data_IF_567412561924
#
_entry.id   IF_567412561924
#
_cell.length_a   1.000
_cell.length_b   1.000
_cell.length_c   1.000
_cell.angle_alpha   90.00
_cell.angle_beta   90.00
_cell.angle_gamma   90.00
#
_symmetry.space_group_name_H-M   'P 1'
#
loop_
_entity.id
_entity.type
_entity.pdbx_description
1 polymer ?
#
# COMPACT_ATOMS: atom_id res chain seq x y z
N UNK A 1 59.38 3.57 1.06
CA UNK A 1 58.22 2.84 1.92
C UNK A 1 57.10 3.58 1.93
N UNK A 2 56.21 3.65 0.96
CA UNK A 2 54.42 4.01 1.39
C UNK A 2 53.91 3.29 1.74
N UNK A 3 53.25 2.72 2.89
CA UNK A 3 52.00 1.54 3.36
C UNK A 3 50.96 2.75 2.94
N UNK A 4 49.54 1.79 1.98
CA UNK A 4 48.54 2.39 1.27
C UNK A 4 47.83 1.77 2.03
N UNK A 5 46.75 2.73 2.91
CA UNK A 5 46.08 2.23 3.77
C UNK A 5 44.64 1.91 2.75
N UNK A 6 44.14 0.49 2.78
CA UNK A 6 43.09 -0.04 2.25
C UNK A 6 42.17 0.33 3.07
N UNK A 7 41.30 1.27 2.98
CA UNK A 7 39.50 1.84 3.49
C UNK A 7 38.88 0.93 3.49
N UNK A 8 38.29 -0.03 4.13
CA UNK A 8 37.50 -1.28 4.43
C UNK A 8 35.74 -0.44 3.40
N UNK A 9 35.81 -0.70 2.27
CA UNK A 9 34.32 -0.40 1.62
C UNK A 9 33.24 -1.96 1.62
N UNK A 10 33.33 -2.30 3.20
CA UNK A 10 33.02 -3.65 3.06
C UNK A 10 31.34 -4.04 4.40
N UNK A 11 31.18 -2.51 4.53
CA UNK A 11 29.52 -2.98 5.58
C UNK A 11 28.76 -2.44 5.16
N UNK A 12 28.60 -1.29 4.22
CA UNK A 12 27.32 -1.02 3.52
C UNK A 12 26.60 -1.99 2.39
N UNK A 13 27.41 -2.54 1.90
CA UNK A 13 26.14 -3.55 0.88
C UNK A 13 25.88 -5.03 1.91
N UNK A 14 26.41 -5.40 2.59
CA UNK A 14 25.49 -6.29 3.05
C UNK A 14 23.87 -5.91 3.98
N UNK A 15 24.07 -4.21 4.48
CA UNK A 15 23.05 -4.34 4.96
C UNK A 15 21.70 -4.14 4.13
N UNK A 16 22.51 -3.19 2.85
CA UNK A 16 21.61 -3.10 1.65
C UNK A 16 20.89 -4.31 0.96
N UNK A 17 21.93 -5.53 0.59
CA UNK A 17 21.42 -6.60 0.41
C UNK A 17 19.84 -7.62 0.98
N UNK A 18 20.50 -7.85 2.74
CA UNK A 18 19.45 -8.02 3.44
C UNK A 18 17.82 -7.57 3.63
N UNK A 19 17.69 -5.84 3.45
CA UNK A 19 17.19 -5.18 3.76
C UNK A 19 15.90 -5.77 2.10
N UNK A 20 16.77 -5.48 0.85
CA UNK A 20 16.65 -5.58 -0.01
C UNK A 20 15.86 -7.34 -0.34
N UNK A 21 16.09 -8.03 0.38
CA UNK A 21 15.84 -9.63 0.35
C UNK A 21 14.59 -9.56 1.20
N UNK A 22 13.98 -8.83 1.83
CA UNK A 22 12.88 -8.75 2.72
C UNK A 22 11.89 -8.15 1.97
N UNK A 23 11.79 -7.39 0.87
CA UNK A 23 11.39 -6.85 -0.19
C UNK A 23 10.93 -7.92 -0.98
N UNK A 24 11.79 -8.74 -1.42
CA UNK A 24 11.63 -9.90 -2.50
C UNK A 24 11.20 -10.48 -1.31
N UNK A 25 9.05 -11.02 -2.32
CA UNK A 25 8.31 -12.21 -1.82
C UNK A 25 9.42 -13.67 -2.22
N UNK A 26 9.66 -14.76 -1.23
CA UNK A 26 10.56 -15.79 -1.57
C UNK A 26 9.69 -15.92 -2.91
N UNK A 27 10.42 -16.76 -4.31
CA UNK A 27 10.46 -17.32 -5.30
C UNK A 27 9.11 -18.49 -5.00
N UNK A 28 8.06 -18.06 -5.14
CA UNK A 28 6.52 -18.60 -5.05
C UNK A 28 6.73 -18.21 -6.86
N UNK A 29 6.05 -19.53 -7.42
CA UNK A 29 5.72 -19.66 -8.60
C UNK A 29 4.70 -19.29 -9.22
N UNK A 30 3.95 -17.76 -8.30
CA UNK A 30 2.73 -17.07 -7.93
C UNK A 30 3.14 -15.59 -8.63
N UNK A 31 1.86 -15.22 -9.44
CA UNK A 31 2.82 -14.04 -10.34
C UNK A 31 2.01 -12.63 -9.08
N UNK A 32 1.24 -13.23 -7.93
CA UNK A 32 1.30 -12.21 -6.47
C UNK A 32 0.85 -12.85 -5.74
N UNK A 33 1.17 -12.43 -4.50
CA UNK A 33 0.27 -12.98 -3.24
C UNK A 33 -0.61 -11.67 -2.82
N UNK A 34 -1.41 -12.08 -2.17
CA UNK A 34 -3.00 -11.46 -1.86
C UNK A 34 -2.52 -11.21 0.13
N UNK A 35 -3.04 -9.76 0.40
CA UNK A 35 -3.13 -9.17 1.53
C UNK A 35 -4.35 -8.87 1.88
N UNK A 36 -4.29 -8.47 2.77
CA UNK A 36 -5.48 -7.71 3.32
C UNK A 36 -5.67 -6.32 4.02
N UNK A 37 -6.35 -5.18 3.60
CA UNK A 37 -6.07 -4.15 4.28
C UNK A 37 -7.02 -3.97 5.56
N UNK A 38 -6.85 -3.68 6.40
CA UNK A 38 -7.69 -3.30 7.87
C UNK A 38 -9.10 -2.92 7.48
N UNK A 39 -8.48 -1.65 7.02
CA UNK A 39 -9.52 -0.73 6.32
C UNK A 39 -11.13 -1.24 5.73
N UNK A 40 -10.72 -2.45 4.99
CA UNK A 40 -11.80 -3.66 4.53
C UNK A 40 -12.74 -3.54 6.21
N UNK A 41 -12.43 -3.73 6.93
CA UNK A 41 -12.94 -3.93 8.06
C UNK A 41 -13.81 -2.41 9.40
N UNK A 42 -13.42 -1.71 8.30
CA UNK A 42 -14.35 0.06 9.30
C UNK A 42 -15.27 0.02 9.87
N UNK A 43 -15.97 -0.74 8.99
CA UNK A 43 -17.59 -0.71 9.80
C UNK A 43 -17.63 -1.63 10.95
N UNK A 44 -16.94 -2.77 11.25
CA UNK A 44 -16.54 -3.53 11.85
C UNK A 44 -16.06 -2.79 13.25
N UNK A 45 -15.32 -2.54 13.05
CA UNK A 45 -13.57 -1.89 13.70
C UNK A 45 -14.72 -0.33 14.77
N UNK A 46 -14.86 0.24 13.78
CA UNK A 46 -16.30 1.84 14.36
C UNK A 46 -17.38 1.48 14.72
N UNK A 47 -17.88 0.43 14.11
CA UNK A 47 -19.12 -0.29 14.67
C UNK A 47 -20.24 1.34 14.17
N UNK A 48 -20.92 1.39 15.59
CA UNK A 48 -22.16 3.24 15.49
C UNK A 48 -21.27 3.99 15.03
N UNK A 49 -20.24 4.53 15.25
CA UNK A 49 -19.31 5.63 14.74
C UNK A 49 -19.24 6.13 13.32
N UNK A 50 -18.96 4.95 12.58
CA UNK A 50 -18.90 5.34 11.68
C UNK A 50 -20.34 6.02 10.50
N UNK A 51 -21.57 5.12 11.55
CA UNK A 51 -22.55 5.11 10.68
C UNK A 51 -23.27 6.66 11.21
N UNK A 52 -22.71 6.90 12.23
CA UNK A 52 -22.33 9.04 12.24
C UNK A 52 -21.86 9.79 11.53
N UNK A 53 -21.39 9.08 10.69
CA UNK A 53 -20.58 9.65 9.74
C UNK A 53 -19.04 10.12 9.89
N UNK A 54 -18.18 10.36 8.74
CA UNK A 54 -16.62 10.70 9.20
C UNK A 54 -16.87 12.45 9.83
N UNK A 55 -17.62 12.86 9.83
CA UNK A 55 -16.94 14.10 10.83
C UNK A 55 -16.77 13.65 11.96
N UNK A 56 -17.91 12.55 12.38
CA UNK A 56 -18.01 12.28 13.81
C UNK A 56 -16.96 11.27 14.57
N UNK A 57 -16.69 10.53 13.68
CA UNK A 57 -15.75 9.79 13.64
C UNK A 57 -13.87 9.96 13.49
N UNK A 58 -14.32 11.22 12.98
CA UNK A 58 -12.40 11.88 12.84
C UNK A 58 -12.58 12.75 14.18
N UNK A 59 -13.42 13.75 14.24
CA UNK A 59 -13.33 14.25 15.69
C UNK A 59 -12.83 12.98 16.71
N UNK A 60 -13.99 11.93 17.14
CA UNK A 60 -13.79 10.73 17.85
C UNK A 60 -12.37 10.11 17.98
N UNK A 61 -11.71 10.15 17.03
CA UNK A 61 -10.32 10.28 16.84
C UNK A 61 -9.57 10.41 17.04
N UNK A 62 -9.59 12.07 16.95
CA UNK A 62 -9.00 12.98 18.02
C UNK A 62 -8.91 13.64 19.24
N UNK A 63 -10.25 13.44 19.83
CA UNK A 63 -10.25 13.80 21.10
C UNK A 63 -10.09 12.20 21.77
N UNK A 64 -10.95 10.73 21.32
CA UNK A 64 -10.96 10.23 22.17
C UNK A 64 -10.72 8.58 21.29
N UNK A 65 -9.66 8.02 20.26
CA UNK A 65 -9.32 7.31 19.60
C UNK A 65 -10.13 5.93 20.35
N UNK A 66 -9.77 5.79 21.34
CA UNK A 66 -10.14 4.43 22.22
C UNK A 66 -11.23 3.98 22.21
N UNK A 67 -12.35 5.76 22.55
CA UNK A 67 -13.58 5.07 22.41
C UNK A 67 -14.22 4.61 20.71
N UNK A 68 -13.16 4.94 19.70
CA UNK A 68 -13.54 5.25 18.39
C UNK A 68 -13.63 3.80 18.12
N UNK A 69 -12.68 2.80 18.43
CA UNK A 69 -12.97 1.64 18.31
C UNK A 69 -13.62 0.37 19.48
N UNK A 70 -14.00 1.10 20.58
CA UNK A 70 -14.21 -0.17 21.76
C UNK A 70 -15.70 -0.77 21.16
N UNK A 71 -16.64 -0.89 20.64
CA UNK A 71 -17.70 -1.00 20.20
C UNK A 71 -17.25 -2.20 19.31
N UNK A 72 -15.96 -2.37 18.50
CA UNK A 72 -15.72 -3.54 17.68
C UNK A 72 -15.09 -4.53 18.43
N UNK A 73 -14.15 -5.35 17.26
CA UNK A 73 -13.38 -6.31 17.43
C UNK A 73 -11.90 -5.84 18.18
N UNK A 74 -11.18 -6.34 19.12
CA UNK A 74 -9.60 -6.34 19.61
C UNK A 74 -8.98 -5.88 18.21
N UNK A 75 -8.45 -4.58 17.98
CA UNK A 75 -7.47 -4.54 16.47
C UNK A 75 -6.77 -5.24 16.47
N UNK A 76 -5.82 -5.65 17.79
CA UNK A 76 -4.70 -6.59 18.23
C UNK A 76 -4.64 -7.88 17.43
N UNK A 77 -6.00 -8.46 16.83
CA UNK A 77 -6.52 -9.42 16.56
C UNK A 77 -6.54 -9.34 14.89
N UNK A 78 -6.14 -8.75 13.98
CA UNK A 78 -6.61 -8.47 12.68
C UNK A 78 -5.73 -9.56 12.22
N UNK A 79 -4.45 -9.74 12.47
CA UNK A 79 -3.33 -10.85 11.80
C UNK A 79 -4.30 -12.39 12.07
N UNK A 80 -4.68 -12.99 12.73
CA UNK A 80 -5.53 -13.56 13.48
C UNK A 80 -6.93 -13.72 12.74
N UNK A 81 -7.59 -12.39 12.48
CA UNK A 81 -9.01 -12.75 12.13
C UNK A 81 -8.46 -12.80 10.08
N UNK A 82 -7.54 -12.00 9.77
CA UNK A 82 -7.07 -12.11 8.45
C UNK A 82 -7.36 -14.05 8.07
N UNK A 83 -6.26 -14.79 8.78
CA UNK A 83 -6.14 -16.32 9.08
C UNK A 83 -7.28 -16.76 8.63
N UNK A 84 -7.88 -16.53 10.07
CA UNK A 84 -9.03 -17.79 10.35
C UNK A 84 -10.34 -17.53 9.86
N UNK A 85 -10.89 -16.02 9.06
CA UNK A 85 -11.76 -16.02 8.32
C UNK A 85 -11.63 -16.15 6.98
N UNK A 86 -10.55 -15.52 6.35
CA UNK A 86 -10.44 -15.20 5.04
C UNK A 86 -8.97 -16.26 4.18
N UNK A 87 -8.43 -17.10 5.20
CA UNK A 87 -7.32 -17.57 4.75
C UNK A 87 -6.30 -16.55 4.17
N UNK A 88 -5.92 -15.54 4.58
CA UNK A 88 -4.43 -14.68 3.84
C UNK A 88 -3.94 -14.69 5.01
N UNK A 89 -2.49 -14.58 4.14
CA UNK A 89 -1.20 -14.75 4.78
C UNK A 89 -0.02 -13.78 5.34
N UNK A 90 -1.15 -12.30 4.78
CA UNK A 90 -0.34 -11.35 4.95
C UNK A 90 -1.59 -9.99 5.19
N UNK A 91 -1.05 -8.55 6.01
CA UNK A 91 -1.64 -8.04 6.53
C UNK A 91 -1.41 -6.67 6.11
N UNK A 92 -2.44 -5.16 6.24
CA UNK A 92 -1.55 -4.05 5.88
C UNK A 92 -2.82 -3.86 6.96
N UNK A 93 -1.94 -3.04 8.30
CA UNK A 93 -2.56 -2.54 9.01
C UNK A 93 -2.79 -0.74 8.69
N UNK A 94 -4.06 -0.01 9.77
CA UNK A 94 -4.11 1.10 9.52
C UNK A 94 -4.04 1.53 11.05
N UNK A 95 -3.14 2.80 11.49
CA UNK A 95 -2.67 3.61 12.08
C UNK A 95 -3.83 4.19 12.94
N UNK A 96 -4.91 4.36 12.35
CA UNK A 96 -5.85 4.42 13.33
C UNK A 96 -6.67 4.28 13.79
N UNK A 97 -6.66 2.78 13.79
CA UNK A 97 -7.20 1.62 14.58
C UNK A 97 -6.60 1.27 16.03
N UNK A 98 -5.09 2.20 16.11
CA UNK A 98 -4.25 2.17 17.01
C UNK A 98 -3.45 3.47 17.97
N UNK A 99 -4.24 4.71 17.28
CA UNK A 99 -3.92 5.88 18.13
C UNK A 99 -4.05 6.20 19.45
N UNK A 100 -4.81 5.22 20.20
CA UNK A 100 -4.70 5.37 21.51
C UNK A 100 -3.30 4.08 22.09
N UNK A 101 -2.98 3.66 21.16
CA UNK A 101 -1.46 2.74 21.32
C UNK A 101 -0.26 3.92 20.91
N UNK A 102 -0.63 4.61 20.23
CA UNK A 102 1.15 5.12 20.01
C UNK A 102 2.03 5.20 20.90
N UNK A 103 3.09 4.71 20.73
CA UNK A 103 4.30 4.63 21.90
C UNK A 103 4.14 3.45 22.87
N UNK A 104 3.09 2.53 22.94
CA UNK A 104 3.52 1.40 23.65
C UNK A 104 3.67 0.29 23.06
N UNK A 105 5.04 -0.03 23.18
CA UNK A 105 5.95 -0.76 22.86
C UNK A 105 5.30 -2.31 22.74
N UNK A 106 4.83 -2.30 24.02
CA UNK A 106 4.63 -3.86 24.45
C UNK A 106 3.36 -4.37 23.50
N UNK A 107 2.42 -3.32 23.74
CA UNK A 107 1.29 -3.79 22.66
C UNK A 107 1.48 -4.21 21.02
N UNK A 108 2.20 -3.62 20.54
CA UNK A 108 3.05 -3.85 19.03
C UNK A 108 3.58 -4.84 19.39
N UNK A 109 4.22 -5.39 20.09
CA UNK A 109 5.24 -6.37 20.15
C UNK A 109 4.20 -7.98 20.49
N UNK A 110 3.24 -7.82 20.98
CA UNK A 110 2.21 -8.52 21.09
C UNK A 110 1.36 -8.82 19.92
N UNK A 111 1.45 -7.75 19.29
CA UNK A 111 -0.05 -8.04 17.93
C UNK A 111 1.44 -8.60 16.82
N UNK A 112 2.30 -8.58 16.77
CA UNK A 112 4.02 -8.84 16.07
C UNK A 112 3.72 -10.86 16.35
N UNK A 113 3.46 -10.91 17.37
CA UNK A 113 3.86 -12.22 18.42
C UNK A 113 2.57 -13.16 18.05
N UNK A 114 1.19 -12.27 17.98
CA UNK A 114 0.21 -12.74 17.36
C UNK A 114 0.32 -13.39 16.10
N UNK A 115 0.32 -12.36 14.84
CA UNK A 115 0.59 -12.79 13.38
C UNK A 115 1.47 -13.80 13.28
N UNK A 116 2.96 -13.76 14.18
CA UNK A 116 3.69 -15.03 13.72
C UNK A 116 2.82 -16.08 14.23
N UNK A 117 1.87 -15.97 15.71
CA UNK A 117 1.38 -17.61 15.89
C UNK A 117 0.69 -18.13 15.02
N UNK A 118 -0.30 -17.48 14.03
CA UNK A 118 -0.97 -17.58 12.75
C UNK A 118 -0.39 -17.63 11.59
N UNK A 119 0.84 -17.76 11.60
CA UNK A 119 1.58 -17.64 10.32
C UNK A 119 1.38 -16.46 9.44
N UNK A 120 1.09 -15.21 9.84
CA UNK A 120 0.72 -14.08 8.75
C UNK A 120 1.49 -12.62 8.70
N UNK A 121 1.91 -12.76 7.93
CA UNK A 121 3.05 -11.62 7.38
C UNK A 121 2.67 -10.23 8.16
N UNK A 122 3.04 -9.45 8.67
CA UNK A 122 2.94 -7.89 8.54
C UNK A 122 3.56 -7.45 7.72
N UNK A 123 2.82 -6.91 6.68
CA UNK A 123 3.37 -5.96 5.29
C UNK A 123 3.84 -4.69 5.50
N UNK A 124 2.61 -4.33 5.77
CA UNK A 124 2.25 -2.70 5.43
C UNK A 124 1.81 -2.06 7.00
N UNK A 125 2.08 -0.85 7.01
CA UNK A 125 1.24 0.32 8.21
C UNK A 125 0.39 1.43 7.49
N UNK A 126 -0.47 1.45 6.81
CA UNK A 126 -0.86 2.95 6.39
C UNK A 126 -0.85 3.68 7.60
N UNK A 127 -0.26 4.86 7.74
CA UNK A 127 -0.54 6.05 7.92
C UNK A 127 -1.60 7.69 8.26
N UNK A 128 -2.15 7.56 8.43
CA UNK A 128 -3.01 8.60 8.30
C UNK A 128 -3.36 9.30 9.43
N UNK A 129 -3.48 10.80 9.44
CA UNK A 129 -3.75 11.94 10.45
C UNK A 129 -2.41 12.41 10.74
N UNK A 130 -1.03 11.94 10.11
CA UNK A 130 0.31 12.86 10.49
C UNK A 130 0.68 13.74 9.99
N UNK A 131 -0.10 14.72 9.10
CA UNK A 131 0.25 15.69 8.80
C UNK A 131 0.89 16.09 7.49
N UNK A 132 1.08 17.80 7.08
CA UNK A 132 1.00 17.93 5.60
C UNK A 132 2.65 17.79 5.46
N UNK A 133 2.92 16.80 5.16
CA UNK A 133 4.43 16.57 4.13
C UNK A 133 4.53 17.48 2.64
N UNK A 134 3.60 17.77 2.60
CA UNK A 134 4.02 19.33 1.37
C UNK A 134 3.76 20.53 1.77
N UNK A 135 3.46 21.00 3.10
CA UNK A 135 3.11 21.90 3.48
C UNK A 135 4.43 23.42 2.88
N UNK A 136 3.78 24.43 3.23
CA UNK A 136 4.90 25.75 2.43
C UNK A 136 5.79 26.01 4.06
N UNK A 137 5.12 25.71 5.14
CA UNK A 137 5.81 26.30 6.56
C UNK A 137 6.47 24.77 6.34
N UNK A 138 7.70 24.69 7.00
CA UNK A 138 8.79 24.49 7.20
C UNK A 138 8.65 23.21 8.68
N UNK A 139 8.44 23.98 9.22
CA UNK A 139 7.79 23.58 10.56
C UNK A 139 7.11 22.45 10.65
N UNK A 140 5.76 22.89 10.19
CA UNK A 140 4.55 22.33 9.77
C UNK A 140 5.02 20.77 9.20
N UNK A 141 6.13 20.84 7.92
CA UNK A 141 6.42 19.63 7.34
C UNK A 141 7.14 19.03 8.63
N UNK A 142 8.43 19.59 9.17
CA UNK A 142 9.08 18.49 10.55
C UNK A 142 7.74 18.68 11.23
N UNK A 143 6.79 18.84 11.71
CA UNK A 143 6.01 18.30 12.59
C UNK A 143 5.47 16.51 12.08
N UNK A 144 4.65 16.88 11.00
CA UNK A 144 4.48 15.82 10.14
C UNK A 144 5.41 14.54 9.85
N UNK A 145 6.90 14.86 9.70
CA UNK A 145 8.05 14.07 9.44
C UNK A 145 7.99 13.12 10.80
N UNK A 146 7.96 14.35 12.19
CA UNK A 146 8.28 13.35 13.58
C UNK A 146 6.98 12.46 13.88
N UNK A 147 6.02 12.73 13.25
CA UNK A 147 4.61 11.80 13.98
C UNK A 147 5.02 10.77 12.91
N UNK A 148 5.15 10.63 11.40
CA UNK A 148 5.62 9.72 10.79
C UNK A 148 6.87 8.83 11.27
N UNK A 149 8.08 8.79 11.88
CA UNK A 149 8.90 8.47 12.07
C UNK A 149 8.26 7.71 13.63
N UNK A 150 7.51 8.64 14.20
CA UNK A 150 7.10 7.97 15.85
C UNK A 150 6.10 6.47 15.07
N UNK A 151 5.54 6.20 13.90
CA UNK A 151 4.49 5.31 13.55
C UNK A 151 5.58 4.06 12.71
N UNK A 152 6.49 5.12 12.31
CA UNK A 152 8.10 3.95 11.60
C UNK A 152 8.30 3.15 13.10
N UNK A 153 8.32 3.70 14.06
CA UNK A 153 8.86 2.67 15.75
C UNK A 153 8.28 2.00 15.31
N UNK A 154 6.87 1.66 15.47
CA UNK A 154 5.34 1.24 15.70
C UNK A 154 5.23 -0.19 14.45
N UNK A 155 5.71 0.55 13.29
CA UNK A 155 5.55 -0.63 12.04
C UNK A 155 7.11 -1.45 11.61
N UNK A 156 7.86 -1.33 12.72
CA UNK A 156 9.24 -1.44 12.68
C UNK A 156 9.22 -2.76 14.08
N UNK A 157 8.58 -2.76 14.90
CA UNK A 157 8.27 -3.51 16.00
C UNK A 157 7.22 -4.57 15.39
N UNK A 158 5.80 -4.21 14.38
CA UNK A 158 4.94 -5.23 14.14
C UNK A 158 5.98 -6.46 12.80
N UNK A 159 7.33 -6.04 12.55
CA UNK A 159 8.05 -6.59 11.33
C UNK A 159 7.57 -6.45 10.06
N UNK A 160 6.35 -4.64 9.92
CA UNK A 160 6.43 -4.47 8.92
C UNK A 160 7.51 -3.97 7.82
N UNK A 161 7.48 -3.96 6.65
CA UNK A 161 8.48 -4.08 5.69
C UNK A 161 8.44 -2.74 4.76
N UNK A 162 7.28 -2.17 5.35
CA UNK A 162 7.35 -0.59 4.36
C UNK A 162 5.88 -0.04 5.40
N UNK A 163 5.99 1.70 4.75
CA UNK A 163 4.57 2.59 5.64
C UNK A 163 4.20 3.18 4.34
N UNK A 164 2.59 3.30 4.55
CA UNK A 164 2.16 4.04 3.58
C UNK A 164 2.19 5.65 4.14
N UNK A 165 2.50 6.86 3.34
CA UNK A 165 2.28 8.10 4.13
C UNK A 165 1.06 8.70 2.84
N UNK A 166 0.58 9.58 3.70
CA UNK A 166 -0.41 10.66 2.66
C UNK A 166 0.63 11.86 2.75
N UNK A 167 0.47 12.65 1.80
CA UNK A 167 1.43 13.67 1.30
C UNK A 167 0.33 15.00 0.78
N UNK A 168 -0.09 15.41 1.85
CA UNK A 168 -1.10 16.47 1.78
C UNK A 168 -0.08 17.89 1.80
N UNK A 169 -1.18 19.05 1.40
CA UNK A 169 -0.18 20.52 0.90
C UNK A 169 -0.54 21.36 0.40
N UNK A 170 -0.28 22.43 0.32
CA UNK A 170 -0.83 23.46 -0.08
C UNK A 170 -0.02 24.15 -1.29
N UNK A 171 -0.20 25.35 -2.21
CA UNK A 171 0.38 25.97 -2.86
C UNK A 171 0.23 25.02 -4.05
N UNK A 172 1.35 26.08 -4.89
CA UNK A 172 1.14 25.42 -7.09
C UNK A 172 1.81 24.20 -6.42
N UNK A 173 1.28 23.06 -8.15
CA UNK A 173 1.44 22.01 -7.97
C UNK A 173 2.70 21.44 -7.93
N UNK A 174 3.52 22.67 -8.79
CA UNK A 174 5.16 22.33 -9.25
C UNK A 174 6.21 22.41 -8.19
N UNK A 175 5.47 23.44 -7.45
CA UNK A 175 6.45 23.73 -5.74
C UNK A 175 6.17 22.90 -4.82
N UNK A 176 5.16 22.28 -4.82
CA UNK A 176 4.41 20.98 -3.63
C UNK A 176 5.07 20.29 -4.14
N UNK A 177 5.14 19.54 -5.52
CA UNK A 177 6.22 18.46 -5.48
C UNK A 177 7.19 18.49 -5.25
N UNK A 178 8.08 19.22 -5.57
CA UNK A 178 9.49 19.50 -5.03
C UNK A 178 9.74 19.40 -3.01
N UNK A 179 8.96 20.11 -2.98
CA UNK A 179 8.67 20.50 -1.03
C UNK A 179 8.65 18.75 -0.59
N UNK A 180 7.59 18.05 -1.53
CA UNK A 180 7.15 16.81 -0.95
C UNK A 180 7.87 15.48 -1.70
N UNK A 181 8.86 15.87 -2.67
CA UNK A 181 9.64 14.98 -2.62
C UNK A 181 10.86 14.85 -1.82
N UNK A 182 11.43 15.86 -1.38
CA UNK A 182 12.45 16.37 -0.04
C UNK A 182 12.41 15.83 1.02
N UNK A 183 10.66 15.92 2.00
CA UNK A 183 10.33 15.11 2.86
C UNK A 183 10.49 13.81 2.90
N UNK A 184 10.30 13.39 1.49
CA UNK A 184 9.89 11.74 1.13
C UNK A 184 11.34 11.13 0.96
N UNK A 185 11.97 12.23 0.61
CA UNK A 185 13.84 11.72 0.31
C UNK A 185 14.61 11.23 1.88
N UNK A 186 13.88 12.09 2.83
CA UNK A 186 14.58 12.30 4.23
C UNK A 186 14.05 11.11 5.27
N UNK A 187 12.46 11.06 4.46
CA UNK A 187 11.59 9.71 5.56
C UNK A 187 12.09 8.02 4.79
N UNK A 188 12.47 8.52 3.41
CA UNK A 188 12.96 7.43 2.57
C UNK A 188 14.58 7.05 3.65
N UNK A 189 15.25 7.62 3.72
CA UNK A 189 16.54 7.38 4.50
C UNK A 189 16.50 6.78 5.93
N UNK A 190 15.62 7.53 6.96
CA UNK A 190 14.93 6.90 8.03
C UNK A 190 14.67 5.83 7.99
N UNK A 191 13.46 5.13 7.42
CA UNK A 191 13.20 4.68 6.95
C UNK A 191 13.81 2.64 6.92
N UNK A 192 14.96 3.30 5.53
CA UNK A 192 16.29 2.36 5.43
C UNK A 192 16.65 1.94 6.52
N UNK A 193 17.49 3.03 7.31
CA UNK A 193 17.87 2.18 8.53
C UNK A 193 16.81 1.72 9.40
N UNK A 194 15.46 2.53 9.07
CA UNK A 194 14.60 0.92 10.27
C UNK A 194 14.39 -0.07 9.70
N UNK A 195 14.53 -0.80 8.36
CA UNK A 195 14.55 -1.49 7.44
C UNK A 195 13.04 -1.12 6.81
N UNK A 196 12.91 0.16 6.72
CA UNK A 196 11.01 -0.07 6.33
C UNK A 196 11.48 1.37 4.61
N UNK A 197 10.73 0.52 3.69
CA UNK A 197 10.01 1.23 2.72
C UNK A 197 9.19 2.15 3.13
N UNK A 198 9.30 3.78 2.35
CA UNK A 198 8.13 4.62 3.00
C UNK A 198 7.51 4.72 1.24
N UNK A 199 6.19 4.48 1.35
CA UNK A 199 5.38 4.29 -0.03
C UNK A 199 4.23 5.44 0.31
N UNK A 200 3.74 6.15 -1.22
CA UNK A 200 2.88 6.95 -1.31
C UNK A 200 1.53 6.67 -2.14
N UNK A 201 0.61 6.26 -1.42
CA UNK A 201 -0.93 6.11 -2.64
C UNK A 201 -1.19 7.51 -3.46
N UNK A 202 -1.95 7.16 -4.01
CA UNK A 202 -3.57 8.36 -4.73
C UNK A 202 -3.96 7.72 -4.07
N UNK A 203 -4.65 9.12 -3.27
CA UNK A 203 -5.33 8.89 -1.50
C UNK A 203 -6.17 10.17 -1.84
N UNK A 204 -6.71 10.59 -3.15
CA UNK A 204 -7.49 11.99 -3.18
C UNK A 204 -7.40 13.22 -3.55
N UNK A 205 -8.03 14.00 -4.31
CA UNK A 205 -7.53 15.31 -4.80
C UNK A 205 -6.00 15.33 -5.61
N UNK A 206 -4.89 16.06 -5.41
CA UNK A 206 -3.81 16.01 -6.12
C UNK A 206 -3.23 14.86 -5.98
N UNK A 207 -3.27 14.03 -5.44
CA UNK A 207 -2.50 12.69 -5.13
C UNK A 207 -3.21 11.90 -6.07
N UNK A 208 -4.53 11.57 -6.39
CA UNK A 208 -5.22 11.16 -7.46
C UNK A 208 -5.08 11.38 -8.75
N UNK A 209 -4.20 12.54 -9.06
CA UNK A 209 -3.07 12.41 -10.35
C UNK A 209 -2.89 12.32 -10.72
N UNK A 210 -2.74 10.83 -11.35
CA UNK A 210 -1.17 10.24 -11.47
C UNK A 210 -0.25 10.76 -11.86
N UNK A 211 -0.40 11.23 -12.85
CA UNK A 211 0.95 11.96 -13.74
C UNK A 211 1.35 13.20 -12.71
N UNK A 212 0.92 13.84 -11.61
CA UNK A 212 1.47 14.77 -10.82
C UNK A 212 2.50 13.76 -9.77
N UNK A 213 1.80 12.73 -9.41
CA UNK A 213 2.00 12.17 -8.05
C UNK A 213 3.58 11.09 -8.93
N UNK A 214 3.29 10.59 -10.27
CA UNK A 214 4.36 9.79 -11.18
C UNK A 214 5.66 11.00 -10.76
N UNK A 215 5.02 12.75 -11.12
CA UNK A 215 6.17 13.71 -10.80
C UNK A 215 6.53 13.97 -9.54
N UNK A 216 5.80 13.76 -8.40
CA UNK A 216 6.33 13.87 -6.96
C UNK A 216 7.67 12.48 -6.57
N UNK A 217 7.21 11.60 -7.12
CA UNK A 217 8.33 10.33 -7.24
C UNK A 217 9.36 10.29 -7.98
N UNK A 218 9.20 10.64 -9.16
CA UNK A 218 10.50 11.12 -9.98
C UNK A 218 11.11 12.36 -9.69
N UNK A 219 11.05 12.76 -8.99
CA UNK A 219 12.02 13.66 -8.22
C UNK A 219 12.44 13.25 -6.86
N UNK A 220 11.75 12.03 -6.12
CA UNK A 220 12.41 11.63 -5.26
C UNK A 220 13.50 11.06 -5.52
N UNK A 221 14.68 11.28 -4.59
CA UNK A 221 15.52 10.02 -5.62
C UNK A 221 16.03 9.12 -4.50
N UNK A 222 15.72 9.05 -3.34
CA UNK A 222 15.78 7.88 -2.25
C UNK A 222 15.11 6.59 -2.58
N UNK A 223 16.08 5.29 -2.78
CA UNK A 223 15.56 4.29 -3.48
C UNK A 223 14.51 3.77 -2.62
N UNK A 224 14.10 4.24 -1.00
CA UNK A 224 13.32 3.54 -0.37
C UNK A 224 12.46 4.12 -0.02
N UNK A 225 12.00 5.19 -1.38
CA UNK A 225 10.60 5.37 -1.79
C UNK A 225 9.94 5.26 -2.83
N UNK A 226 8.77 4.94 -2.50
CA UNK A 226 8.03 4.39 -4.03
C UNK A 226 6.32 4.42 -3.62
N UNK A 227 5.60 3.99 -4.63
CA UNK A 227 4.27 4.02 -4.90
C UNK A 227 3.39 2.66 -4.10
N UNK A 228 2.20 3.05 -3.81
CA UNK A 228 1.02 1.98 -3.27
C UNK A 228 -0.12 2.39 -4.46
N UNK A 229 0.01 1.91 -5.89
CA UNK A 229 -0.86 2.20 -6.27
C UNK A 229 -2.26 1.75 -6.26
N UNK A 230 -3.27 2.73 -5.94
CA UNK A 230 -4.48 2.43 -5.47
C UNK A 230 -5.66 2.57 -6.75
N UNK A 231 -6.52 0.91 -6.82
CA UNK A 231 -7.67 1.04 -8.20
C UNK A 231 -8.70 1.95 -8.15
N UNK A 232 -8.93 2.05 -6.90
CA UNK A 232 -10.37 3.16 -7.05
C UNK A 232 -10.08 4.54 -6.61
N UNK A 233 -9.15 5.16 -5.71
CA UNK A 233 -8.94 6.61 -5.07
C UNK A 233 -8.35 7.55 -6.11
N UNK A 234 -8.85 7.67 -7.65
CA UNK A 234 -8.81 8.69 -8.76
C UNK A 234 -9.79 9.67 -8.67
N UNK A 235 -10.32 9.99 -7.66
CA UNK A 235 -11.35 11.35 -7.63
C UNK A 235 -10.35 12.81 -7.46
N UNK A 236 -10.14 13.61 -8.29
CA UNK A 236 -9.50 14.68 -8.00
C UNK A 236 -10.14 16.16 -7.57
N UNK A 237 -11.53 16.05 -7.96
CA UNK A 237 -11.67 17.67 -7.13
C UNK A 237 -13.43 17.32 -7.74
N UNK A 238 -13.96 18.75 -7.58
CA UNK A 238 -15.24 18.75 -8.02
C UNK A 238 -15.36 20.09 -9.20
N UNK A 239 -16.69 19.62 -10.22
CA UNK A 239 -16.93 20.83 -10.94
C UNK A 239 -17.51 22.16 -9.85
N UNK A 240 -17.81 22.82 -10.92
CA UNK A 240 -18.18 24.15 -10.75
C UNK A 240 -19.82 24.01 -10.20
N UNK A 241 -20.24 22.87 -10.89
CA UNK A 241 -21.72 22.12 -10.20
C UNK A 241 -21.37 21.29 -9.19
N UNK A 242 -20.69 20.99 -8.66
CA UNK A 242 -20.44 20.34 -7.74
C UNK A 242 -20.07 18.71 -7.99
N UNK A 243 -19.95 18.15 -8.80
CA UNK A 243 -19.50 16.73 -9.46
C UNK A 243 -18.47 16.07 -9.21
N UNK A 244 -18.09 15.42 -9.10
CA UNK A 244 -16.86 14.71 -8.99
C UNK A 244 -16.24 14.37 -10.12
N UNK A 245 -15.12 14.81 -10.19
CA UNK A 245 -13.94 15.01 -11.76
C UNK A 245 -12.98 13.58 -11.18
N UNK A 246 -12.56 12.90 -11.95
CA UNK A 246 -12.00 11.73 -11.87
C UNK A 246 -11.05 11.68 -13.15
N UNK A 247 -9.67 11.46 -12.22
CA UNK A 247 -8.71 10.93 -13.54
C UNK A 247 -8.97 9.20 -13.78
N UNK A 248 -8.33 8.82 -14.77
CA UNK A 248 -8.21 7.67 -15.61
C UNK A 248 -7.35 7.01 -15.14
N UNK A 249 -8.29 5.81 -14.25
CA UNK A 249 -7.42 5.23 -12.97
C UNK A 249 -6.68 4.20 -14.06
N UNK A 250 -6.60 3.62 -15.15
CA UNK A 250 -6.02 3.15 -15.87
C UNK A 250 -4.87 3.58 -16.02
N UNK A 251 -5.18 4.72 -16.89
CA UNK A 251 -3.43 5.64 -16.72
C UNK A 251 -2.58 6.38 -15.33
N UNK A 252 -3.53 6.44 -14.74
CA UNK A 252 -3.12 6.59 -13.43
C UNK A 252 -2.31 5.30 -12.70
N UNK A 253 -2.58 4.17 -12.59
CA UNK A 253 -1.97 2.78 -12.08
C UNK A 253 -0.17 2.45 -12.96
N UNK A 254 -1.11 2.86 -14.27
CA UNK A 254 0.03 2.55 -15.40
C UNK A 254 0.96 3.93 -15.07
N UNK A 255 1.12 4.95 -14.83
CA UNK A 255 1.99 6.10 -14.30
C UNK A 255 2.61 5.49 -12.70
N UNK A 256 2.08 5.31 -11.89
CA UNK A 256 2.84 5.17 -10.26
C UNK A 256 3.38 3.52 -10.94
N UNK A 257 2.95 2.84 -11.66
CA UNK A 257 3.63 1.24 -11.46
C UNK A 257 4.96 0.89 -11.52
N UNK A 258 6.02 1.97 -12.58
CA UNK A 258 7.32 2.26 -12.20
C UNK A 258 8.44 2.50 -10.91
N UNK A 259 7.00 3.27 -10.43
CA UNK A 259 7.86 3.35 -8.34
C UNK A 259 6.95 2.50 -7.75
N UNK A 260 6.27 1.54 -7.71
CA UNK A 260 4.90 0.39 -6.79
C UNK A 260 6.21 -0.49 -6.38
N UNK A 261 6.08 -0.58 -5.07
CA UNK A 261 6.58 -1.31 -4.28
C UNK A 261 5.61 -2.23 -3.34
N UNK A 262 3.53 -1.47 -3.30
CA UNK A 262 2.84 -2.33 -3.44
C UNK A 262 1.68 -2.11 -3.87
N UNK A 263 0.50 -2.46 -4.07
CA UNK A 263 -0.76 -2.45 -4.74
C UNK A 263 -2.10 -2.69 -4.32
N UNK A 264 -2.57 -1.84 -4.01
CA UNK A 264 -4.17 -1.56 -3.29
C UNK A 264 -5.30 -2.11 -4.28
N UNK A 265 -5.77 -3.23 -4.22
CA UNK A 265 -6.80 -3.44 -4.82
C UNK A 265 -8.39 -3.24 -4.16
N UNK A 266 -8.16 -1.90 -4.26
CA UNK A 266 -9.72 -1.26 -3.72
C UNK A 266 -10.53 -1.29 -4.53
N UNK A 267 -11.97 -1.81 -3.58
CA UNK A 267 -13.29 -2.69 -4.69
C UNK A 267 -14.32 -2.35 -3.49
N UNK A 268 -15.71 -2.07 -4.76
CA UNK A 268 -16.66 -1.47 -3.82
C UNK A 268 -17.79 -2.20 -4.37
N UNK A 269 -18.62 -2.44 -5.12
CA UNK A 269 -19.97 -3.27 -5.26
C UNK A 269 -19.69 -4.20 -6.48
N UNK A 270 -20.21 -5.72 -6.74
CA UNK A 270 -20.30 -6.38 -7.49
C UNK A 270 -20.70 -6.42 -8.38
N UNK A 271 -21.01 -7.37 -9.41
CA UNK A 271 -22.07 -7.25 -10.95
C UNK A 271 -22.36 -9.21 -10.06
N UNK A 272 -23.65 -9.88 -10.49
CA UNK A 272 -24.32 -11.05 -10.65
C UNK A 272 -23.23 -12.03 -11.33
N UNK A 273 -22.36 -11.53 -11.91
CA UNK A 273 -20.46 -12.42 -12.91
C UNK A 273 -19.90 -12.37 -11.61
N UNK A 274 -19.61 -11.54 -10.66
CA UNK A 274 -18.71 -11.12 -9.38
C UNK A 274 -17.96 -10.70 -10.32
N UNK A 275 -17.86 -9.52 -11.07
CA UNK A 275 -17.29 -8.49 -11.33
C UNK A 275 -17.49 -7.12 -10.91
N UNK A 276 -16.67 -6.45 -10.33
CA UNK A 276 -16.34 -5.28 -9.49
C UNK A 276 -16.71 -4.14 -10.36
N UNK A 277 -17.46 -3.22 -10.16
CA UNK A 277 -18.74 -2.47 -11.11
C UNK A 277 -17.92 -1.11 -11.55
N UNK A 278 -16.99 -0.54 -10.78
CA UNK A 278 -15.81 0.68 -11.07
C UNK A 278 -15.05 0.30 -11.58
N UNK A 279 -14.19 -0.64 -11.50
CA UNK A 279 -13.00 -0.92 -12.14
C UNK A 279 -12.67 -2.33 -12.66
N UNK A 280 -12.81 -2.45 -13.96
CA UNK A 280 -12.17 -4.19 -14.72
C UNK A 280 -10.57 -3.92 -14.46
N UNK A 281 -10.98 -5.37 -13.07
CA UNK A 281 -9.61 -5.98 -12.50
C UNK A 281 -9.00 -6.57 -13.38
N UNK A 282 -9.31 -6.99 -14.95
CA UNK A 282 -8.97 -7.95 -15.52
C UNK A 282 -7.75 -7.00 -16.30
N UNK A 283 -8.57 -5.62 -16.93
CA UNK A 283 -7.64 -4.55 -17.19
C UNK A 283 -6.54 -3.95 -16.38
N UNK A 284 -6.89 -3.63 -15.01
CA UNK A 284 -6.31 -3.20 -13.96
C UNK A 284 -4.96 -3.97 -13.57
N UNK A 285 -5.05 -5.63 -13.46
CA UNK A 285 -4.05 -6.54 -13.14
C UNK A 285 -2.80 -6.49 -14.34
N UNK A 286 -3.82 -7.11 -15.68
CA UNK A 286 -3.05 -6.85 -16.76
C UNK A 286 -2.08 -5.47 -16.71
N UNK A 287 -1.76 -3.99 -16.35
CA UNK A 287 -1.01 -3.34 -16.03
C UNK A 287 -0.50 -3.34 -15.19
N UNK A 288 -0.83 -4.00 -14.10
CA UNK A 288 0.05 -4.29 -12.57
C UNK A 288 1.26 -5.55 -13.22
N UNK A 289 0.51 -6.62 -13.60
CA UNK A 289 1.96 -6.91 -13.87
C UNK A 289 2.56 -7.49 -15.57
N UNK A 290 2.09 -6.62 -16.29
CA UNK A 290 3.00 -6.08 -17.47
C UNK A 290 4.09 -5.32 -17.12
N UNK A 291 3.78 -4.75 -16.23
CA UNK A 291 5.33 -3.78 -15.80
C UNK A 291 6.21 -4.67 -14.63
N UNK A 292 5.74 -5.67 -14.66
CA UNK A 292 6.68 -6.66 -14.22
C UNK A 292 6.51 -7.06 -12.37
N UNK A 293 5.48 -6.37 -11.69
CA UNK A 293 5.15 -6.39 -10.22
C UNK A 293 4.74 -7.76 -10.32
N UNK A 294 5.81 -8.28 -9.03
CA UNK A 294 5.10 -9.45 -8.56
C UNK A 294 5.08 -9.56 -7.03
N UNK A 295 4.81 -8.29 -6.13
CA UNK A 295 4.87 -8.29 -4.98
C UNK A 295 3.04 -8.72 -4.34
N UNK A 296 2.79 -8.04 -3.03
CA UNK A 296 1.58 -8.29 -2.79
C UNK A 296 0.40 -7.45 -3.44
N UNK A 297 -0.66 -7.48 -3.36
CA UNK A 297 -1.77 -6.93 -3.95
C UNK A 297 -2.99 -6.70 -2.61
N UNK A 298 -2.90 -5.67 -2.37
CA UNK A 298 -3.85 -5.50 -1.00
C UNK A 298 -5.37 -5.49 -1.03
N UNK A 299 -6.47 -6.21 -0.54
CA UNK A 299 -7.79 -6.03 -0.63
C UNK A 299 -8.13 -5.40 -0.27
N UNK A 300 -9.10 -3.93 -0.21
CA UNK A 300 -9.31 -2.71 0.34
C UNK A 300 -10.88 -2.93 -0.01
N UNK A 301 -11.61 -3.62 0.36
CA UNK A 301 -13.14 -3.40 0.10
C UNK A 301 -14.11 -2.23 0.90
N UNK A 302 -14.66 -1.60 0.40
CA UNK A 302 -15.51 -0.01 0.52
C UNK A 302 -16.83 -0.35 -0.14
N UNK A 303 -17.27 -1.42 -0.28
CA UNK A 303 -18.31 -1.40 -1.16
C UNK A 303 -19.40 -1.50 0.47
N UNK A 304 -20.67 -1.32 -0.36
CA UNK A 304 -22.07 -1.32 0.59
C UNK A 304 -22.85 -2.36 0.15
N UNK A 305 -23.23 -3.10 -0.75
CA UNK A 305 -24.17 -3.82 -1.18
C UNK A 305 -23.64 -4.94 -0.52
N UNK A 306 -22.33 -5.36 0.15
CA UNK A 306 -22.46 -6.87 0.93
C UNK A 306 -21.61 -6.27 2.24
N UNK A 307 -21.99 -7.03 2.98
CA UNK A 307 -21.18 -7.08 4.53
C UNK A 307 -19.73 -7.11 4.03
N UNK A 308 -19.02 -6.67 4.92
CA UNK A 308 -17.26 -6.31 4.77
C UNK A 308 -17.02 -7.48 4.43
N UNK A 309 -17.14 -8.69 5.32
CA UNK A 309 -16.90 -10.40 5.06
C UNK A 309 -17.23 -10.59 3.79
N UNK A 310 -18.46 -10.49 3.35
CA UNK A 310 -18.28 -10.99 1.80
C UNK A 310 -18.18 -10.35 0.86
N UNK A 311 -17.60 -9.07 1.16
CA UNK A 311 -16.86 -7.93 0.03
C UNK A 311 -15.05 -8.09 0.35
N UNK A 312 -14.57 -8.89 0.98
CA UNK A 312 -13.21 -9.36 1.10
C UNK A 312 -13.35 -10.46 0.52
N UNK A 313 -14.07 -11.56 0.60
CA UNK A 313 -14.26 -12.85 -0.03
C UNK A 313 -14.36 -12.24 -1.74
N UNK A 314 -15.28 -11.86 -1.82
CA UNK A 314 -15.41 -10.99 -3.52
C UNK A 314 -14.57 -10.73 -3.71
N UNK A 315 -13.68 -9.77 -3.35
CA UNK A 315 -12.57 -9.25 -4.18
C UNK A 315 -11.21 -10.31 -4.15
N UNK A 316 -11.38 -10.90 -3.08
CA UNK A 316 -10.66 -12.25 -3.02
C UNK A 316 -10.79 -13.64 -4.53
N UNK A 317 -12.18 -13.79 -4.59
CA UNK A 317 -12.10 -14.96 -5.35
C UNK A 317 -12.19 -13.65 -7.12
N UNK A 318 -12.15 -12.86 -6.89
CA UNK A 318 -12.28 -12.02 -8.21
C UNK A 318 -10.84 -11.73 -8.71
N UNK A 319 -9.37 -11.49 -7.45
CA UNK A 319 -8.41 -11.40 -8.17
C UNK A 319 -7.56 -12.77 -8.03
N UNK A 320 -8.05 -13.85 -7.26
CA UNK A 320 -7.70 -15.49 -7.56
C UNK A 320 -7.98 -15.76 -9.41
N UNK A 321 -8.84 -15.55 -9.62
CA UNK A 321 -9.96 -15.79 -10.94
C UNK A 321 -8.89 -15.13 -12.15
N UNK A 322 -8.94 -13.80 -11.89
CA UNK A 322 -8.09 -12.93 -12.85
C UNK A 322 -6.35 -13.62 -12.42
N UNK A 323 -5.85 -13.87 -11.63
CA UNK A 323 -4.37 -14.20 -11.67
C UNK A 323 -4.13 -15.38 -12.13
N UNK A 324 -5.68 -16.63 -12.37
CA UNK A 324 -5.32 -17.95 -12.72
C UNK A 324 -5.55 -17.70 -14.53
N UNK A 325 -6.42 -16.43 -15.16
CA UNK A 325 -6.21 -16.56 -16.55
C UNK A 325 -5.46 -16.16 -16.75
N UNK A 326 -4.56 -15.17 -16.60
CA UNK A 326 -3.19 -14.23 -16.77
C UNK A 326 -1.92 -15.39 -17.00
N UNK A 327 -2.15 -16.31 -15.99
CA UNK A 327 -1.18 -17.40 -16.02
C UNK A 327 -1.81 -18.85 -16.97
N UNK A 328 -2.56 -18.75 -17.29
CA UNK A 328 -3.21 -19.80 -18.60
C UNK A 328 -2.68 -18.93 -19.93
N UNK A 329 -3.21 -17.80 -20.31
CA UNK A 329 -2.62 -16.85 -21.46
C UNK A 329 -1.04 -17.12 -21.35
N UNK A 330 -0.48 -16.75 -20.38
CA UNK A 330 1.44 -16.55 -20.75
C UNK A 330 2.01 -18.16 -20.94
N UNK A 331 1.10 -19.26 -20.66
CA UNK A 331 1.49 -20.47 -20.98
C UNK A 331 1.54 -20.66 -22.81
N UNK A 332 -0.05 -20.47 -22.96
CA UNK A 332 0.16 -20.03 -24.52
C UNK A 332 1.09 -19.27 -24.92
N UNK A 333 1.65 -18.12 -24.63
CA UNK A 333 2.47 -17.39 -25.48
C UNK A 333 3.69 -17.89 -25.57
N UNK A 334 4.17 -18.32 -24.64
CA UNK A 334 5.38 -18.90 -24.42
C UNK A 334 5.78 -20.43 -25.22
N UNK A 335 4.74 -21.31 -25.58
CA UNK A 335 4.65 -22.12 -26.59
C UNK A 335 4.46 -22.14 -27.83
N UNK A 336 4.07 -20.98 -28.25
CA UNK A 336 4.13 -20.20 -29.62
C UNK A 336 4.89 -19.52 -30.50
N UNK A 337 6.34 -19.27 -29.34
CA UNK A 337 7.42 -18.62 -29.66
C UNK A 337 8.51 -20.06 -29.78
N UNK A 338 8.63 -21.18 -28.59
CA UNK A 338 8.98 -22.30 -29.03
C UNK A 338 9.14 -23.34 -30.57
N UNK A 339 7.30 -23.10 -30.86
CA UNK A 339 7.18 -23.50 -31.85
C UNK A 339 7.33 -23.01 -32.91
N UNK A 340 7.93 -21.66 -33.09
CA UNK A 340 8.25 -21.00 -34.24
C UNK A 340 10.02 -21.15 -34.44
N UNK A 341 10.50 -21.10 -33.43
CA UNK A 341 11.91 -21.51 -33.62
C UNK A 341 12.25 -22.77 -33.73
N UNK A 342 11.62 -24.03 -33.78
CA UNK A 342 11.81 -25.24 -34.23
C UNK A 342 11.58 -25.48 -35.43
N UNK A 343 10.53 -24.63 -36.71
CA UNK A 343 10.23 -24.57 -38.08
C UNK A 343 11.22 -23.46 -38.63
N UNK A 344 12.15 -23.40 -38.42
CA UNK A 344 13.22 -23.15 -39.08
C UNK A 344 15.03 -23.30 -39.30
N UNK A 345 14.67 -24.87 -38.50
CA UNK A 345 16.03 -25.47 -38.58
C UNK A 345 16.21 -26.56 -39.34
N UNK A 346 15.04 -26.92 -40.16
CA UNK A 346 15.07 -27.96 -41.54
C UNK A 346 14.66 -27.77 -42.52
N UNK A 347 16.00 -27.04 -43.34
CA UNK A 347 16.26 -26.68 -44.93
C UNK A 347 17.33 -26.54 -44.72
N UNK A 348 18.60 -27.01 -44.88
CA UNK A 348 20.05 -26.64 -45.65
C UNK A 348 20.80 -28.24 -45.48
#
# INVERSE_FOLDING_TARGET
>A
MRRRQVIKLGAAAGVFGEALSRWAIAETNRLFEISLAQFSLHRTYYGEHIEKGWVHLSQLLREDPAAAVAGGPDPADFAMLARTEFDIGAVEYVNQFYFAQLGNEAYFKEMARKADDHGVVSHLMMLDGTGRLGAIDAGERGDAMEKVKAWMGMAQLLGCAMVRVNIEGEGEPEERAKRTSESLDTLGEIGVGMGLAVVVENHGGLTSNGAWLAKVLSLAKHPGVGSLPDFGNFRIGKDAEGKDIWYDRYRGVSQLMPFAKAVSAKSYDFDSAGDERMTDFTQMLRIVLDAGYRGYIGIEYEGRQLNEFDGIRATQRLLQRVRAAYSSNSHSRSGFVERADTAFALDE
#
